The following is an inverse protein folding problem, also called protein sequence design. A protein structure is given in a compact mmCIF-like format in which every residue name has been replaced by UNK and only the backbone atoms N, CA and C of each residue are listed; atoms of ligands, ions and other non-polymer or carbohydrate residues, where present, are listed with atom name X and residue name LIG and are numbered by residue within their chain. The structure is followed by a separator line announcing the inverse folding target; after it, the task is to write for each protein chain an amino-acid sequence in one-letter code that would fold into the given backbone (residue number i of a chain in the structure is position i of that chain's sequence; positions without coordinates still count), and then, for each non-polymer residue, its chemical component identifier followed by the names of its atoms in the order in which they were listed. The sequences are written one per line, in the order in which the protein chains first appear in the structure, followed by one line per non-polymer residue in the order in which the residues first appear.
data_IF_057384043200
#
_entry.id   IF_057384043200
#
_cell.length_a   1.000
_cell.length_b   1.000
_cell.length_c   1.000
_cell.angle_alpha   90.00
_cell.angle_beta   90.00
_cell.angle_gamma   90.00
#
_symmetry.space_group_name_H-M   'P 1'
#
loop_
_entity.id
_entity.type
_entity.pdbx_description
1 polymer ?
#
# COMPACT_ATOMS: atom_id res chain seq x y z
N UNK A 1 24.81 0.26 -5.28
CA UNK A 1 23.43 1.03 -4.87
C UNK A 1 22.23 0.79 -5.81
N UNK A 2 22.59 0.71 -6.99
CA UNK A 2 21.84 0.89 -8.09
C UNK A 2 21.37 -0.58 -8.28
N UNK A 3 21.91 -1.61 -8.26
CA UNK A 3 21.33 -3.14 -8.32
C UNK A 3 20.43 -3.26 -6.89
N UNK A 4 20.61 -2.67 -6.12
CA UNK A 4 20.05 -3.17 -4.50
C UNK A 4 19.36 -2.23 -4.89
N UNK A 5 18.37 -1.41 -5.05
CA UNK A 5 17.30 -0.16 -5.35
C UNK A 5 16.25 -0.64 -6.41
N UNK A 6 17.02 -1.22 -7.28
CA UNK A 6 15.98 -1.83 -8.34
C UNK A 6 15.65 -3.48 -7.76
N UNK A 7 16.71 -4.38 -7.31
CA UNK A 7 15.89 -5.61 -6.44
C UNK A 7 15.02 -4.83 -5.20
N UNK A 8 14.94 -4.07 -4.81
CA UNK A 8 14.00 -3.56 -4.06
C UNK A 8 12.73 -2.90 -4.35
N UNK A 9 12.84 -2.33 -5.47
CA UNK A 9 11.51 -1.56 -6.63
C UNK A 9 10.87 -3.17 -7.27
N UNK A 10 11.74 -4.06 -8.04
CA UNK A 10 11.11 -5.29 -8.25
C UNK A 10 10.01 -5.96 -7.12
N UNK A 11 10.86 -6.11 -6.34
CA UNK A 11 10.21 -6.97 -4.77
C UNK A 11 8.83 -6.26 -4.59
N UNK A 12 9.01 -4.40 -3.99
CA UNK A 12 7.72 -3.53 -3.76
C UNK A 12 6.62 -3.74 -4.72
N UNK A 13 6.77 -3.85 -6.26
CA UNK A 13 5.77 -4.21 -7.14
C UNK A 13 5.76 -5.12 -7.37
N UNK A 14 5.80 -6.17 -7.22
CA UNK A 14 5.52 -7.63 -6.98
C UNK A 14 4.61 -7.72 -5.99
N UNK A 15 4.99 -7.41 -4.26
CA UNK A 15 3.94 -7.46 -3.78
C UNK A 15 2.92 -6.70 -3.53
N UNK A 16 3.05 -5.45 -4.42
CA UNK A 16 1.52 -4.65 -4.86
C UNK A 16 0.54 -5.22 -5.41
N UNK A 17 1.27 -5.98 -6.32
CA UNK A 17 0.21 -6.77 -7.39
C UNK A 17 -0.34 -7.99 -6.60
N UNK A 18 0.24 -8.76 -5.61
CA UNK A 18 -0.39 -9.81 -4.98
C UNK A 18 -1.87 -9.23 -3.80
N UNK A 19 -1.32 -8.00 -3.51
CA UNK A 19 -2.23 -7.37 -2.76
C UNK A 19 -3.50 -6.93 -3.19
N UNK A 20 -2.80 -5.94 -4.56
CA UNK A 20 -4.05 -5.78 -4.97
C UNK A 20 -5.35 -6.93 -5.49
N UNK A 21 -4.47 -8.16 -5.94
CA UNK A 21 -5.39 -8.99 -6.25
C UNK A 21 -6.31 -9.74 -5.74
N UNK A 22 -5.56 -9.72 -4.34
CA UNK A 22 -6.49 -10.38 -3.00
C UNK A 22 -7.58 -9.54 -2.76
N UNK A 23 -7.18 -8.23 -2.92
CA UNK A 23 -8.30 -7.08 -2.68
C UNK A 23 -9.75 -7.01 -3.34
N UNK A 24 -9.71 -6.86 -4.55
CA UNK A 24 -10.16 -7.07 -5.60
C UNK A 24 -10.85 -8.50 -5.38
N UNK A 25 -10.25 -9.84 -5.42
CA UNK A 25 -10.99 -10.79 -5.27
C UNK A 25 -11.74 -10.94 -3.74
N UNK A 26 -11.54 -10.38 -2.82
CA UNK A 26 -12.41 -9.89 -1.55
C UNK A 26 -13.56 -9.14 -1.51
N UNK A 27 -13.27 -8.01 -2.64
CA UNK A 27 -14.31 -7.40 -2.78
C UNK A 27 -15.53 -7.60 -3.76
N UNK A 28 -14.80 -9.14 -4.78
CA UNK A 28 -15.87 -9.38 -5.73
C UNK A 28 -16.09 -10.30 -5.18
N UNK A 29 -15.90 -11.02 -4.16
CA UNK A 29 -16.76 -12.39 -3.49
C UNK A 29 -17.34 -12.00 -1.77
N UNK A 30 -17.02 -10.71 -1.72
CA UNK A 30 -17.83 -10.31 0.05
C UNK A 30 -19.02 -9.91 -0.08
N UNK A 31 -19.93 -10.24 0.73
CA UNK A 31 -21.26 -9.58 1.16
C UNK A 31 -21.51 -7.94 1.26
N UNK A 32 -22.66 -7.88 1.12
CA UNK A 32 -22.67 -6.14 0.94
C UNK A 32 -21.88 -5.31 2.82
N UNK A 33 -21.91 -6.50 3.24
CA UNK A 33 -21.47 -6.28 4.80
C UNK A 33 -20.42 -5.90 4.84
N UNK A 34 -19.31 -7.13 4.27
CA UNK A 34 -17.92 -7.36 3.96
C UNK A 34 -16.89 -6.30 3.33
N UNK A 35 -17.90 -5.74 1.95
CA UNK A 35 -17.48 -4.77 1.31
C UNK A 35 -17.62 -3.56 1.83
N UNK A 36 -18.68 -3.17 2.61
CA UNK A 36 -18.35 -1.86 3.53
C UNK A 36 -17.75 -2.04 4.73
N UNK A 37 -17.11 -2.85 5.15
CA UNK A 37 -15.89 -2.91 5.90
C UNK A 37 -14.66 -2.87 5.43
N UNK A 38 -14.41 -3.44 4.33
CA UNK A 38 -13.25 -3.72 3.50
C UNK A 38 -12.76 -2.32 2.92
N UNK A 39 -14.46 -1.56 2.59
CA UNK A 39 -13.85 -0.09 2.21
C UNK A 39 -13.59 0.96 2.92
N UNK A 40 -13.96 0.81 4.48
CA UNK A 40 -13.62 1.39 5.94
C UNK A 40 -12.00 1.09 5.79
N UNK A 41 -11.80 -0.29 5.94
CA UNK A 41 -10.42 -0.33 6.30
C UNK A 41 -9.15 0.15 5.34
N UNK A 42 -9.92 -0.05 4.10
CA UNK A 42 -8.49 0.18 2.78
C UNK A 42 -8.82 1.88 3.09
N UNK A 43 -9.66 2.37 3.27
CA UNK A 43 -9.46 3.89 3.24
C UNK A 43 -8.93 4.53 4.66
N UNK A 44 -8.84 3.73 5.85
CA UNK A 44 -8.25 4.21 6.77
C UNK A 44 -6.71 4.12 6.62
N UNK A 45 -6.45 2.55 5.99
CA UNK A 45 -5.15 1.79 5.20
C UNK A 45 -4.49 3.21 5.00
N UNK A 46 -5.07 3.91 3.45
CA UNK A 46 -4.81 4.97 3.03
C UNK A 46 -4.28 6.44 3.73
N UNK A 47 -5.10 6.50 4.54
CA UNK A 47 -4.78 7.69 5.95
C UNK A 47 -3.33 7.21 5.75
N UNK A 48 -3.36 6.24 6.78
CA UNK A 48 -2.00 5.86 7.41
C UNK A 48 -0.96 5.85 6.28
N UNK A 49 -1.34 5.60 5.12
CA UNK A 49 0.21 5.23 4.15
C UNK A 49 0.38 6.75 3.88
N UNK A 50 -0.44 7.41 3.79
CA UNK A 50 -0.37 8.94 3.30
C UNK A 50 1.03 9.82 4.39
N UNK A 51 -0.16 9.41 5.84
CA UNK A 51 0.82 10.26 6.73
C UNK A 51 2.71 9.47 7.00
N UNK A 52 2.51 7.76 6.69
CA UNK A 52 3.98 7.37 6.82
C UNK A 52 4.50 8.26 5.17
N UNK A 53 4.45 8.42 4.37
CA UNK A 53 4.47 8.53 3.40
C UNK A 53 5.19 10.63 3.65
N UNK A 54 4.14 11.30 3.96
CA UNK A 54 4.99 12.80 4.71
C UNK A 54 5.88 12.51 5.41
N UNK A 55 6.06 11.58 6.76
CA UNK A 55 7.18 11.62 7.37
C UNK A 55 8.40 11.09 6.91
N UNK A 56 8.49 9.92 5.88
CA UNK A 56 9.48 9.77 5.32
C UNK A 56 9.94 10.57 4.25
N UNK A 57 9.16 11.59 3.51
CA UNK A 57 9.57 12.78 3.00
C UNK A 57 10.32 13.56 3.42
N UNK A 58 9.61 13.82 4.81
CA UNK A 58 10.02 14.84 5.46
C UNK A 58 11.70 14.59 6.52
N UNK A 59 11.98 13.58 6.30
CA UNK A 59 13.06 13.06 6.93
C UNK A 59 14.15 12.69 6.05
N UNK A 60 13.62 12.83 4.39
CA UNK A 60 15.14 12.45 3.46
C UNK A 60 15.08 14.40 3.08
N UNK A 61 14.37 15.01 3.38
CA UNK A 61 14.21 16.33 3.27
C UNK A 61 15.41 17.23 3.75
N UNK A 62 14.67 16.88 5.08
CA UNK A 62 15.45 17.27 6.65
C UNK A 62 16.90 16.52 6.66
N UNK A 63 16.98 15.60 5.76
CA UNK A 63 18.68 14.81 5.92
C UNK A 63 19.64 15.65 4.97
N UNK A 64 19.27 16.39 3.75
CA UNK A 64 19.92 17.04 2.85
C UNK A 64 19.86 18.43 2.91
#
# INVERSE_FOLDING_TARGET
MQQLANTILIFSLAITVIFSFRAILQYKRGDVSEKKKLVKTSLISLVIMFIAMGLVTMFIISSS
#
